data_IF_984072289992
#
_entry.id   IF_984072289992
#
_cell.length_a   1.000
_cell.length_b   1.000
_cell.length_c   1.000
_cell.angle_alpha   90.00
_cell.angle_beta   90.00
_cell.angle_gamma   90.00
#
_symmetry.space_group_name_H-M   'P 1'
#
loop_
_entity.id
_entity.type
_entity.pdbx_description
1 polymer ?
#
# COMPACT_ATOMS: atom_id res chain seq x y z
N UNK A 1 -18.02 20.51 -13.16
CA UNK A 1 -17.48 20.44 -13.03
C UNK A 1 -17.20 19.54 -12.36
N UNK A 2 -16.26 19.63 -12.06
CA UNK A 2 -16.09 19.42 -11.61
C UNK A 2 -15.41 19.20 -11.04
N UNK A 3 -15.56 18.39 -10.91
CA UNK A 3 -14.64 18.80 -9.72
C UNK A 3 -13.73 18.64 -9.52
N UNK A 4 -13.10 18.39 -9.84
CA UNK A 4 -12.77 18.49 -9.38
C UNK A 4 -11.98 18.52 -9.14
N UNK A 5 -11.61 18.71 -9.53
CA UNK A 5 -10.47 18.90 -8.38
C UNK A 5 -10.34 19.37 -7.53
N UNK A 6 -11.31 19.63 -6.91
CA UNK A 6 -11.18 20.17 -5.79
C UNK A 6 -11.59 18.86 -4.79
N UNK A 7 -12.23 17.88 -5.21
CA UNK A 7 -12.01 16.74 -4.64
C UNK A 7 -11.31 16.12 -5.17
N UNK A 8 -10.18 15.80 -4.75
CA UNK A 8 -9.39 15.15 -4.92
C UNK A 8 -9.27 13.84 -4.60
N UNK A 9 -9.77 12.69 -5.00
CA UNK A 9 -9.99 11.22 -5.07
C UNK A 9 -9.03 10.64 -3.90
N UNK A 10 -9.36 10.07 -2.80
CA UNK A 10 -8.72 9.38 -2.22
C UNK A 10 -7.66 8.34 -2.31
N UNK A 11 -6.75 8.07 -2.68
CA UNK A 11 -5.91 6.91 -2.56
C UNK A 11 -5.67 6.38 -2.00
N UNK A 12 -5.77 4.93 -2.67
CA UNK A 12 -5.40 3.87 -1.36
C UNK A 12 -4.35 2.68 -1.86
N UNK A 13 -3.85 1.90 -1.17
CA UNK A 13 -2.64 0.66 -1.27
C UNK A 13 -3.58 -0.26 -1.15
N UNK A 14 -3.42 -1.61 -1.81
CA UNK A 14 -4.00 -2.46 -1.20
C UNK A 14 -3.66 -3.35 -1.46
N UNK A 15 -3.00 -4.42 -0.71
CA UNK A 15 -2.61 -5.41 -0.27
C UNK A 15 -3.47 -6.77 -0.59
N UNK A 16 -2.98 -7.58 -1.35
CA UNK A 16 -3.79 -8.96 -1.62
C UNK A 16 -2.95 -9.95 -1.24
N UNK A 17 -3.66 -11.01 -0.47
CA UNK A 17 -2.43 -11.98 -0.09
C UNK A 17 -3.17 -13.52 -0.38
N UNK A 18 -2.45 -14.19 -1.38
CA UNK A 18 -3.18 -15.48 -1.86
C UNK A 18 -2.60 -17.08 -1.48
N UNK A 19 -2.15 -16.64 -0.13
CA UNK A 19 -1.61 -18.05 0.56
C UNK A 19 -1.74 -18.13 1.68
N UNK A 20 -3.20 -18.03 1.40
CA UNK A 20 -3.63 -18.20 3.32
C UNK A 20 -3.51 -20.12 3.55
N UNK A 21 -3.17 -20.31 4.34
CA UNK A 21 -2.92 -21.86 4.92
C UNK A 21 -3.82 -22.22 5.81
N UNK A 22 -4.30 -21.62 6.58
CA UNK A 22 -5.02 -21.89 8.00
C UNK A 22 -6.43 -21.16 7.80
N UNK A 23 -6.98 -21.30 6.93
CA UNK A 23 -8.53 -20.37 6.85
C UNK A 23 -8.93 -19.52 7.04
N UNK A 24 -8.18 -18.70 7.63
CA UNK A 24 -8.34 -17.44 8.85
C UNK A 24 -8.41 -16.16 7.24
N UNK A 25 -9.62 -15.41 7.40
CA UNK A 25 -9.29 -14.24 6.50
C UNK A 25 -8.70 -13.41 7.39
N UNK A 26 -7.43 -12.74 7.13
CA UNK A 26 -7.04 -11.79 7.69
C UNK A 26 -7.46 -10.24 7.13
N UNK A 27 -7.56 -8.94 8.22
CA UNK A 27 -8.09 -8.16 7.17
C UNK A 27 -7.21 -6.91 7.93
N UNK A 28 -6.81 -5.97 7.73
CA UNK A 28 -6.33 -4.76 7.96
C UNK A 28 -6.34 -3.93 7.33
N UNK A 29 -7.11 -2.82 7.76
CA UNK A 29 -7.41 -1.36 7.24
C UNK A 29 -6.52 -0.43 8.20
N UNK A 30 -5.86 0.51 7.10
CA UNK A 30 -5.38 1.73 7.90
C UNK A 30 -5.65 2.98 6.90
N UNK A 31 -4.99 4.64 7.73
CA UNK A 31 -5.57 5.20 7.01
C UNK A 31 -5.76 5.59 6.00
N UNK A 32 -4.63 4.86 4.79
CA UNK A 32 -4.59 4.78 3.15
C UNK A 32 -4.30 3.60 2.37
N UNK A 33 -4.76 2.30 3.32
CA UNK A 33 -4.55 0.97 2.97
C UNK A 33 -5.61 0.03 3.64
N UNK A 34 -5.88 -1.02 2.87
CA UNK A 34 -6.50 -1.85 3.02
C UNK A 34 -5.55 -3.50 2.79
N UNK A 35 -5.92 -4.66 3.82
CA UNK A 35 -4.73 -5.71 3.67
C UNK A 35 -6.01 -6.70 3.80
N UNK A 36 -5.83 -7.26 2.84
CA UNK A 36 -6.82 -8.84 2.83
C UNK A 36 -6.39 -10.01 2.51
N UNK A 37 -6.08 -11.19 3.04
CA UNK A 37 -5.67 -12.57 3.17
C UNK A 37 -3.95 -12.78 3.23
N UNK A 38 -3.95 -13.60 2.92
CA UNK A 38 -2.61 -14.18 3.46
C UNK A 38 -2.50 -15.26 4.36
N UNK A 39 -1.53 -15.87 4.13
CA UNK A 39 -0.80 -15.95 5.39
C UNK A 39 -0.35 -15.30 6.57
N UNK A 40 -0.28 -15.66 7.67
CA UNK A 40 0.37 -15.30 8.89
C UNK A 40 1.15 -14.42 8.45
N UNK A 41 2.36 -15.16 7.59
CA UNK A 41 3.92 -14.00 7.34
C UNK A 41 3.21 -13.35 6.63
N UNK A 42 2.97 -13.19 5.22
CA UNK A 42 2.26 -13.01 4.50
C UNK A 42 1.89 -11.32 4.69
N UNK A 43 0.39 -11.60 5.73
CA UNK A 43 -0.39 -10.75 6.37
C UNK A 43 1.14 -9.60 6.99
N UNK A 44 1.64 -9.96 7.65
CA UNK A 44 2.13 -9.60 8.72
C UNK A 44 3.15 -8.71 7.56
N UNK A 45 4.09 -9.14 6.89
CA UNK A 45 4.49 -8.37 5.63
C UNK A 45 3.75 -7.49 5.22
N UNK A 46 2.85 -7.54 4.69
CA UNK A 46 1.93 -6.52 4.18
C UNK A 46 1.94 -5.25 4.63
N UNK A 47 1.80 -5.83 6.12
CA UNK A 47 1.62 -4.66 7.30
C UNK A 47 2.95 -3.92 7.32
N UNK A 48 3.66 -4.25 7.52
CA UNK A 48 4.97 -4.01 7.47
C UNK A 48 5.69 -2.86 6.26
N UNK A 49 5.09 -3.11 4.89
CA UNK A 49 5.59 -2.38 4.26
C UNK A 49 4.73 -1.17 3.66
N UNK A 50 3.01 -1.46 4.24
CA UNK A 50 2.21 -0.26 4.09
C UNK A 50 2.87 0.64 5.06
N UNK A 51 3.44 0.02 6.56
CA UNK A 51 3.71 1.25 7.59
C UNK A 51 4.89 1.69 6.88
N UNK A 52 6.03 1.23 6.55
CA UNK A 52 7.20 2.07 5.78
C UNK A 52 6.85 2.84 4.56
N UNK A 53 5.92 2.31 3.85
CA UNK A 53 5.46 3.09 3.32
C UNK A 53 5.02 4.60 3.42
N UNK A 54 4.23 4.72 4.39
CA UNK A 54 3.46 5.74 4.91
C UNK A 54 4.73 6.56 5.81
N UNK A 55 5.64 5.79 5.99
CA UNK A 55 6.99 6.83 6.70
C UNK A 55 7.18 7.87 5.92
N UNK A 56 8.38 7.15 4.46
CA UNK A 56 8.43 7.35 3.51
C UNK A 56 7.44 9.14 3.16
N UNK A 57 6.20 8.46 3.06
CA UNK A 57 5.32 9.86 2.59
C UNK A 57 5.61 11.31 3.40
N UNK A 58 5.71 10.56 4.60
CA UNK A 58 5.85 11.38 5.72
C UNK A 58 7.24 12.45 5.75
N UNK A 59 8.33 11.49 5.26
CA UNK A 59 9.32 11.81 5.33
C UNK A 59 9.29 13.31 3.90
N UNK A 60 8.51 13.12 2.86
CA UNK A 60 8.26 13.74 1.81
C UNK A 60 7.26 14.85 1.91
N UNK A 61 6.70 14.83 3.10
CA UNK A 61 5.48 15.63 3.20
C UNK A 61 4.73 15.41 2.02
N UNK A 62 4.53 14.05 1.66
CA UNK A 62 3.33 14.01 1.06
C UNK A 62 2.24 12.71 1.08
N UNK A 63 1.49 13.31 0.39
CA UNK A 63 0.01 11.74 0.72
C UNK A 63 -0.42 11.40 -0.58
N UNK A 64 -0.43 10.36 0.09
CA UNK A 64 -0.94 8.88 -1.21
C UNK A 64 -1.25 9.42 -2.50
N UNK A 65 -2.32 10.43 -2.10
CA UNK A 65 -2.51 11.35 -3.77
C UNK A 65 -2.15 11.87 -4.36
N UNK A 66 -0.97 12.14 -3.96
CA UNK A 66 0.22 13.24 -3.90
C UNK A 66 1.20 12.73 -5.36
N UNK A 67 2.09 11.34 -4.92
CA UNK A 67 2.27 10.48 -5.42
C UNK A 67 2.44 10.01 -7.02
N UNK A 68 3.23 10.45 -7.55
CA UNK A 68 3.35 9.81 -8.89
C UNK A 68 3.62 8.69 -9.55
N UNK A 69 3.69 7.51 -10.31
CA UNK A 69 3.82 6.91 -10.75
C UNK A 69 5.48 6.55 -10.39
N UNK A 70 6.15 7.21 -10.95
CA UNK A 70 7.68 7.04 -10.45
C UNK A 70 7.77 7.16 -9.08
N UNK A 71 7.19 8.39 -8.38
CA UNK A 71 7.29 8.29 -7.06
C UNK A 71 7.31 6.92 -6.16
N UNK A 72 5.99 6.64 -6.84
CA UNK A 72 5.43 5.33 -6.49
C UNK A 72 6.32 3.74 -6.56
N UNK A 73 6.96 3.87 -7.23
CA UNK A 73 7.90 3.02 -7.68
C UNK A 73 9.23 2.99 -6.96
N UNK A 74 9.63 4.46 -6.64
CA UNK A 74 10.98 4.73 -5.95
C UNK A 74 10.85 4.76 -4.90
N UNK A 75 9.67 5.11 -3.73
CA UNK A 75 8.85 4.16 -2.36
C UNK A 75 9.28 3.03 -1.84
N UNK A 76 8.52 2.42 -2.98
CA UNK A 76 8.55 0.98 -3.43
C UNK A 76 9.96 0.53 -3.07
N UNK A 77 10.64 0.73 -3.99
CA UNK A 77 11.98 -0.04 -3.81
C UNK A 77 12.79 0.26 -2.25
N UNK A 78 12.44 1.32 -2.63
CA UNK A 78 13.36 1.89 -1.24
C UNK A 78 13.13 0.84 0.38
N UNK A 79 11.78 0.69 0.08
CA UNK A 79 10.91 -0.02 1.05
C UNK A 79 11.51 -1.34 0.78
N UNK A 80 11.88 -2.01 0.40
CA UNK A 80 12.09 -3.39 -0.29
C UNK A 80 10.72 -4.17 -1.16
N UNK A 81 10.01 -3.23 -1.35
CA UNK A 81 9.08 -3.80 -2.42
C UNK A 81 9.75 -3.87 -4.08
N UNK A 82 10.17 -5.60 -4.39
CA UNK A 82 10.75 -5.44 -5.73
C UNK A 82 9.48 -5.45 -6.64
N UNK A 83 10.04 -5.65 -8.39
CA UNK A 83 8.85 -5.77 -9.42
C UNK A 83 8.26 -6.72 -8.84
N UNK A 84 8.69 -7.94 -8.48
CA UNK A 84 8.51 -9.20 -8.14
C UNK A 84 6.81 -9.21 -7.28
N UNK A 85 6.87 -8.27 -6.43
CA UNK A 85 5.82 -8.05 -5.56
C UNK A 85 5.09 -7.14 -5.64
N UNK A 86 5.18 -6.61 -6.80
CA UNK A 86 4.19 -5.20 -7.32
C UNK A 86 3.96 -6.06 -8.29
N UNK A 87 2.91 -6.30 -8.16
CA UNK A 87 1.90 -7.02 -9.32
C UNK A 87 2.23 -6.62 -10.82
N UNK A 88 2.07 -7.37 -11.90
CA UNK A 88 3.03 -7.12 -13.09
C UNK A 88 1.43 -5.82 -13.91
#
# INVERSE_FOLDING_TARGET
MIPSGKEKKKAWLLGLGLDNEDGHLRVTRGENFHLVGGSEDTHSTMQEKAVKFNEKLRERGQRLEEVSKEEFREIAHQIGLTDKNLAP
#
